data_IF_578226754319
#
_entry.id   IF_578226754319
#
_cell.length_a   1.000
_cell.length_b   1.000
_cell.length_c   1.000
_cell.angle_alpha   90.00
_cell.angle_beta   90.00
_cell.angle_gamma   90.00
#
_symmetry.space_group_name_H-M   'P 1'
#
loop_
_entity.id
_entity.type
_entity.pdbx_description
1 polymer ?
#
# COMPACT_ATOMS: atom_id res chain seq x y z
N UNK A 1 14.13 -22.91 2.34
CA UNK A 1 14.32 -22.53 2.54
C UNK A 1 14.89 -21.15 1.26
N UNK A 2 15.61 -21.86 0.38
CA UNK A 2 15.89 -21.43 -0.77
C UNK A 2 14.28 -20.85 -1.84
N UNK A 3 13.48 -21.28 -1.92
CA UNK A 3 11.99 -21.03 -2.49
C UNK A 3 11.38 -19.81 -1.86
N UNK A 4 11.17 -20.16 -0.07
CA UNK A 4 10.89 -18.58 0.29
C UNK A 4 11.08 -17.55 0.39
N UNK A 5 12.24 -17.23 0.53
CA UNK A 5 13.32 -16.40 0.20
C UNK A 5 13.43 -15.99 -1.21
N UNK A 6 13.67 -16.45 -2.20
CA UNK A 6 13.54 -16.06 -3.66
C UNK A 6 11.97 -15.77 -3.84
N UNK A 7 11.05 -16.11 -3.11
CA UNK A 7 9.69 -15.72 -3.41
C UNK A 7 9.26 -14.37 -2.54
N UNK A 8 9.43 -14.46 -1.60
CA UNK A 8 9.93 -13.08 -0.50
C UNK A 8 10.51 -11.93 -1.41
N UNK A 9 11.36 -12.12 -2.04
CA UNK A 9 11.79 -11.48 -2.72
C UNK A 9 11.43 -10.79 -4.00
N UNK A 10 10.55 -11.67 -4.48
CA UNK A 10 9.98 -11.57 -5.62
C UNK A 10 8.55 -10.58 -5.03
N UNK A 11 8.13 -10.90 -4.04
CA UNK A 11 6.68 -10.35 -3.66
C UNK A 11 7.23 -9.01 -3.32
N UNK A 12 8.38 -8.99 -2.46
CA UNK A 12 9.32 -7.94 -2.14
C UNK A 12 8.77 -7.07 -3.25
N UNK A 13 9.07 -7.31 -4.05
CA UNK A 13 9.29 -6.50 -5.67
C UNK A 13 8.17 -5.97 -5.96
N UNK A 14 6.69 -6.30 -6.26
CA UNK A 14 5.82 -6.67 -6.19
C UNK A 14 5.33 -5.48 -5.49
N UNK A 15 5.17 -5.10 -4.26
CA UNK A 15 4.90 -4.07 -3.05
C UNK A 15 5.67 -2.56 -3.41
N UNK A 16 6.83 -3.13 -3.49
CA UNK A 16 7.62 -2.02 -3.86
C UNK A 16 7.73 -0.67 -4.85
N UNK A 17 6.75 0.35 -4.28
CA UNK A 17 6.42 1.07 -4.67
C UNK A 17 6.66 2.56 -4.97
N UNK A 18 5.69 3.48 -5.31
CA UNK A 18 6.18 5.09 -5.30
C UNK A 18 5.91 5.21 -3.73
N UNK A 19 4.69 4.69 -2.94
CA UNK A 19 4.46 5.16 -1.90
C UNK A 19 5.35 4.67 -1.03
N UNK A 20 5.87 3.13 -1.41
CA UNK A 20 6.81 3.06 -0.02
C UNK A 20 8.55 4.01 0.00
N UNK A 21 8.62 4.32 -0.77
CA UNK A 21 9.59 5.88 -1.26
C UNK A 21 8.93 7.07 -0.58
N UNK A 22 8.39 7.49 -0.30
CA UNK A 22 7.62 8.80 0.23
C UNK A 22 7.15 9.23 1.12
N UNK A 23 6.32 7.94 2.14
CA UNK A 23 5.55 8.22 3.04
C UNK A 23 6.58 7.93 4.65
N UNK A 24 7.28 6.97 4.14
CA UNK A 24 8.23 7.04 5.15
C UNK A 24 9.04 8.26 5.55
N UNK A 25 10.27 8.37 4.76
CA UNK A 25 10.81 10.07 5.05
C UNK A 25 9.71 11.02 5.20
N UNK A 26 8.53 11.18 4.51
CA UNK A 26 7.98 12.19 5.54
C UNK A 26 7.37 11.95 6.71
N UNK A 27 6.83 10.82 6.96
CA UNK A 27 6.47 10.64 8.46
C UNK A 27 7.65 10.55 9.38
N UNK A 28 8.51 10.31 9.18
CA UNK A 28 9.77 10.57 10.01
C UNK A 28 10.01 12.01 10.18
N UNK A 29 10.24 13.39 8.86
CA UNK A 29 10.18 14.31 9.46
C UNK A 29 8.88 14.75 10.39
N UNK A 30 7.44 14.54 9.92
CA UNK A 30 6.52 15.08 10.68
C UNK A 30 6.60 14.39 12.06
N UNK A 31 7.41 13.50 12.71
CA UNK A 31 7.34 13.41 13.64
C UNK A 31 8.18 13.75 15.18
N UNK A 32 8.71 14.43 14.60
CA UNK A 32 9.70 15.06 15.44
C UNK A 32 10.47 14.06 16.76
N UNK A 33 10.13 14.46 17.58
CA UNK A 33 10.93 13.46 18.85
C UNK A 33 10.15 12.04 18.83
N UNK A 34 8.83 12.03 18.44
CA UNK A 34 8.39 10.86 18.64
C UNK A 34 8.23 9.94 17.26
N UNK A 35 9.55 9.72 16.56
CA UNK A 35 10.02 8.84 15.58
C UNK A 35 9.93 7.28 15.55
N UNK A 36 9.92 6.84 16.91
CA UNK A 36 9.54 5.37 17.22
C UNK A 36 8.13 4.91 17.33
N UNK A 37 7.09 5.49 18.32
CA UNK A 37 6.11 5.19 18.30
C UNK A 37 5.36 5.90 16.91
N UNK A 38 5.81 6.78 15.79
CA UNK A 38 5.15 6.78 14.41
C UNK A 38 5.19 5.47 13.78
N UNK A 39 6.80 5.12 13.40
CA UNK A 39 7.30 4.32 12.98
C UNK A 39 6.43 2.95 13.24
N UNK A 40 6.52 2.63 14.67
CA UNK A 40 5.49 1.61 14.70
C UNK A 40 4.72 1.88 14.43
N UNK A 41 3.77 2.61 14.67
CA UNK A 41 2.19 2.83 14.10
C UNK A 41 2.06 1.74 12.42
N UNK A 42 3.46 3.19 11.66
CA UNK A 42 3.34 3.09 10.30
C UNK A 42 3.88 0.91 9.95
N UNK A 43 4.55 0.62 10.28
CA UNK A 43 4.77 -1.15 10.55
C UNK A 43 4.22 -1.72 10.62
N UNK A 44 2.75 -1.54 11.59
CA UNK A 44 1.41 -2.32 11.95
C UNK A 44 0.76 -2.26 10.80
N UNK A 45 0.55 -1.37 10.12
CA UNK A 45 -0.64 -1.09 9.09
C UNK A 45 0.04 -1.13 7.66
N UNK A 46 0.92 -0.47 7.25
CA UNK A 46 1.66 -0.68 6.09
C UNK A 46 2.28 -1.88 5.43
N UNK A 47 3.55 -2.58 6.55
CA UNK A 47 3.72 -3.87 6.50
C UNK A 47 2.76 -4.85 7.26
N UNK A 48 2.48 -4.75 8.38
CA UNK A 48 1.75 -6.10 8.90
C UNK A 48 0.23 -6.47 8.20
N UNK A 49 -0.30 -5.87 8.22
CA UNK A 49 -1.98 -5.81 7.36
C UNK A 49 -1.53 -6.34 5.93
N UNK A 50 -0.42 -5.15 4.91
CA UNK A 50 -0.25 -6.01 3.66
C UNK A 50 0.09 -7.21 3.78
N UNK A 51 1.18 -7.36 4.68
CA UNK A 51 1.40 -9.25 4.25
C UNK A 51 0.87 -9.94 4.66
N UNK A 52 -0.09 -9.87 5.81
CA UNK A 52 -1.09 -10.26 6.92
C UNK A 52 -1.99 -10.89 5.66
N UNK A 53 -2.41 -10.25 4.48
CA UNK A 53 -4.17 -10.13 3.81
C UNK A 53 -3.11 -10.82 2.42
N UNK A 54 -1.53 -10.34 2.24
CA UNK A 54 -1.72 -11.13 0.88
C UNK A 54 -0.90 -12.58 1.52
N UNK A 55 -0.45 -12.96 2.95
CA UNK A 55 -0.65 -14.68 2.92
C UNK A 55 -1.95 -15.23 3.38
N UNK A 56 -3.03 -14.37 3.63
CA UNK A 56 -4.28 -14.76 3.98
C UNK A 56 -4.57 -15.45 2.68
N UNK A 57 -4.31 -14.10 1.30
CA UNK A 57 -4.89 -14.79 -0.14
C UNK A 57 -4.41 -15.75 -0.27
N UNK A 58 -3.29 -16.13 -0.61
CA UNK A 58 -2.41 -17.34 -0.69
C UNK A 58 -3.05 -18.93 -0.05
N UNK A 59 -3.87 -18.65 0.92
CA UNK A 59 -4.19 -19.75 1.50
C UNK A 59 -6.19 -19.89 1.91
N UNK A 60 -6.77 -19.13 0.93
CA UNK A 60 -8.46 -19.40 0.49
C UNK A 60 -8.25 -19.82 -1.04
N UNK A 61 -9.31 -20.64 -0.64
CA UNK A 61 -9.86 -21.43 -2.34
C UNK A 61 -11.08 -20.16 -2.43
N UNK A 62 -10.55 -20.18 -3.72
CA UNK A 62 -11.14 -19.10 -5.25
C UNK A 62 -11.05 -17.66 -4.71
N UNK A 63 -10.08 -17.62 -4.17
CA UNK A 63 -9.62 -16.04 -3.93
C UNK A 63 -10.86 -14.97 -2.68
N UNK A 64 -10.67 -14.09 -2.80
CA UNK A 64 -11.45 -13.05 -1.56
C UNK A 64 -12.88 -12.69 -2.38
N UNK A 65 -13.10 -12.54 -3.40
CA UNK A 65 -14.72 -12.85 -4.06
C UNK A 65 -15.04 -13.58 -3.76
N UNK A 66 -14.32 -15.05 -3.81
CA UNK A 66 -15.59 -16.45 -3.19
C UNK A 66 -16.07 -16.33 -1.71
N UNK A 67 -14.23 -15.85 -0.92
CA UNK A 67 -15.01 -15.75 0.15
C UNK A 67 -15.90 -14.36 1.27
N UNK A 68 -16.14 -13.65 0.39
CA UNK A 68 -16.72 -12.11 1.01
C UNK A 68 -18.07 -12.74 0.05
N UNK A 69 -18.36 -13.43 -1.27
CA UNK A 69 -19.78 -13.45 -1.42
C UNK A 69 -20.77 -14.20 -0.87
N UNK A 70 -19.59 -15.59 -0.22
CA UNK A 70 -20.48 -16.62 1.01
C UNK A 70 -21.10 -16.38 2.00
N UNK A 71 -19.57 -15.03 2.72
CA UNK A 71 -19.61 -14.74 3.74
C UNK A 71 -20.74 -13.88 4.36
N UNK A 72 -20.28 -12.84 3.50
CA UNK A 72 -20.70 -11.56 3.85
C UNK A 72 -22.10 -11.36 2.87
N UNK A 73 -21.70 -10.50 1.42
CA UNK A 73 -22.89 -10.62 0.68
C UNK A 73 -22.17 -9.95 -0.68
N UNK A 74 -23.03 -11.08 -1.88
CA UNK A 74 -22.32 -10.96 -3.54
C UNK A 74 -22.55 -8.94 -3.81
N UNK A 75 -23.39 -8.57 -3.82
CA UNK A 75 -23.36 -7.16 -4.04
C UNK A 75 -22.44 -6.36 -3.18
N UNK A 76 -22.15 -6.50 -1.57
CA UNK A 76 -20.90 -5.60 -0.80
C UNK A 76 -19.76 -6.13 -1.92
N UNK A 77 -19.17 -7.43 -1.72
CA UNK A 77 -18.32 -8.13 -2.16
C UNK A 77 -17.67 -7.36 -3.71
N UNK A 78 -18.60 -7.53 -4.61
CA UNK A 78 -18.73 -6.83 -5.90
C UNK A 78 -18.14 -5.17 -5.76
N UNK A 79 -19.10 -4.46 -4.76
CA UNK A 79 -19.01 -2.83 -4.83
C UNK A 79 -17.42 -2.68 -4.08
N UNK A 80 -16.88 -3.80 -3.07
CA UNK A 80 -16.22 -3.38 -2.47
C UNK A 80 -14.60 -3.59 -3.10
N UNK A 81 -14.50 -4.51 -3.64
CA UNK A 81 -13.61 -5.10 -4.96
C UNK A 81 -13.51 -4.10 -5.85
N UNK A 82 -14.94 -3.43 -6.70
CA UNK A 82 -14.34 -2.28 -7.65
C UNK A 82 -14.21 -0.96 -6.84
N UNK A 83 -14.38 -0.59 -5.78
CA UNK A 83 -14.09 0.49 -5.14
C UNK A 83 -12.22 0.36 -4.54
N UNK A 84 -11.78 -0.83 -4.21
CA UNK A 84 -10.56 -1.30 -4.08
C UNK A 84 -9.82 -1.47 -5.23
N UNK A 85 -10.00 -1.79 -6.64
CA UNK A 85 -9.22 -1.96 -7.68
C UNK A 85 -9.63 -0.51 -8.63
N UNK A 86 -10.19 -0.12 -8.22
CA UNK A 86 -10.60 1.51 -8.70
C UNK A 86 -9.15 2.44 -7.65
N UNK A 87 -9.09 2.32 -6.46
CA UNK A 87 -8.22 2.99 -5.44
C UNK A 87 -6.77 2.36 -5.75
N UNK A 88 -6.20 1.69 -6.00
CA UNK A 88 -5.04 0.86 -6.02
C UNK A 88 -4.93 1.23 -8.08
N UNK A 89 -5.86 0.81 -8.75
CA UNK A 89 -6.02 1.74 -10.23
C UNK A 89 -6.13 3.02 -10.63
N UNK A 90 -6.84 2.97 -11.53
CA UNK A 90 -6.77 4.45 -12.40
C UNK A 90 -6.75 5.65 -11.03
N UNK A 91 -7.24 6.01 -10.09
CA UNK A 91 -7.70 6.74 -9.53
C UNK A 91 -6.57 7.25 -8.43
N UNK A 92 -5.80 6.15 -7.62
CA UNK A 92 -4.55 6.58 -7.14
C UNK A 92 -3.25 5.85 -7.29
N UNK A 93 -3.20 4.88 -7.10
CA UNK A 93 -1.59 3.76 -7.21
C UNK A 93 -0.91 4.25 -8.20
N UNK A 94 -1.73 4.27 -9.38
CA UNK A 94 -1.24 4.22 -11.10
C UNK A 94 -0.58 5.62 -11.13
N UNK A 95 -1.49 6.54 -10.98
CA UNK A 95 -0.98 7.96 -10.91
C UNK A 95 -0.14 8.59 -10.34
N UNK A 96 -0.07 8.09 -8.49
CA UNK A 96 1.01 8.40 -7.79
C UNK A 96 2.18 8.13 -9.00
N UNK A 97 2.32 7.12 -8.97
CA UNK A 97 3.78 6.15 -9.52
C UNK A 97 4.25 7.25 -10.54
N UNK A 98 3.22 7.52 -11.51
CA UNK A 98 3.63 8.78 -12.54
C UNK A 98 4.36 10.27 -11.75
N UNK A 99 3.86 10.79 -10.83
CA UNK A 99 3.64 11.96 -10.32
C UNK A 99 5.25 11.95 -9.59
N UNK A 100 5.27 10.54 -8.33
CA UNK A 100 6.75 10.59 -7.67
C UNK A 100 7.17 10.38 -8.69
N UNK A 101 7.51 9.53 -9.73
CA UNK A 101 8.95 9.09 -10.94
C UNK A 101 9.22 10.67 -11.58
N UNK A 102 8.14 11.51 -11.29
CA UNK A 102 8.78 13.13 -11.93
C UNK A 102 9.45 13.50 -11.15
N UNK A 103 8.77 13.41 -10.04
CA UNK A 103 9.32 14.11 -8.94
C UNK A 103 10.19 14.03 -8.25
N UNK A 104 11.11 12.78 -8.11
CA UNK A 104 12.14 12.08 -7.70
C UNK A 104 12.92 12.49 -9.10
N UNK A 105 12.83 11.65 -10.15
CA UNK A 105 13.23 11.62 -11.16
C UNK A 105 13.91 12.54 -12.55
N UNK A 106 12.85 13.41 -12.44
CA UNK A 106 12.92 14.66 -13.55
C UNK A 106 13.14 15.98 -13.00
N UNK A 107 11.67 16.23 -12.45
CA UNK A 107 11.92 17.47 -11.93
C UNK A 107 13.42 18.43 -10.75
N UNK A 108 14.17 17.83 -10.45
CA UNK A 108 15.24 18.07 -9.71
C UNK A 108 16.75 18.62 -11.37
N UNK A 109 16.00 18.33 -11.98
CA UNK A 109 17.15 18.32 -13.72
C UNK A 109 16.59 19.36 -14.39
N UNK A 110 15.12 19.52 -14.16
CA UNK A 110 14.18 20.94 -15.34
C UNK A 110 14.04 22.34 -14.45
N UNK A 111 13.92 23.21 -15.40
CA UNK A 111 12.71 24.14 -14.35
C UNK A 111 11.36 23.23 -14.29
N UNK A 112 11.03 24.38 -13.03
CA UNK A 112 9.52 23.88 -12.36
C UNK A 112 8.66 24.72 -13.45
N UNK A 113 8.23 23.61 -13.76
CA UNK A 113 6.72 23.88 -14.43
C UNK A 113 5.61 22.96 -14.64
N UNK A 114 4.38 23.22 -14.45
CA UNK A 114 3.26 22.12 -14.72
C UNK A 114 2.82 21.34 -16.18
N UNK A 115 3.76 22.27 -17.29
CA UNK A 115 3.65 21.52 -18.65
C UNK A 115 4.65 20.38 -18.71
N UNK A 116 5.84 20.46 -17.58
CA UNK A 116 6.98 19.23 -17.56
C UNK A 116 6.71 17.88 -16.81
N UNK A 117 5.67 17.94 -16.15
CA UNK A 117 4.73 17.12 -15.49
C UNK A 117 3.77 16.12 -16.55
N UNK A 118 2.92 17.13 -17.04
CA UNK A 118 1.89 16.55 -18.44
C UNK A 118 3.06 15.92 -19.19
N UNK A 119 3.64 16.64 -19.98
CA UNK A 119 5.05 16.02 -20.99
C UNK A 119 5.53 14.89 -20.20
N UNK A 120 5.70 14.75 -19.54
CA UNK A 120 6.40 13.36 -18.36
C UNK A 120 5.45 12.78 -18.62
N UNK A 121 4.24 12.88 -17.97
CA UNK A 121 2.98 11.86 -17.61
C UNK A 121 2.53 11.16 -18.94
N UNK A 122 2.60 11.97 -20.21
CA UNK A 122 2.04 11.43 -21.14
C UNK A 122 2.91 10.53 -21.72
N UNK A 123 4.44 10.53 -21.94
CA UNK A 123 5.56 10.10 -22.41
C UNK A 123 5.28 8.64 -21.36
N UNK A 124 5.11 8.71 -19.93
CA UNK A 124 5.55 7.76 -19.12
C UNK A 124 4.42 6.72 -18.98
N UNK A 125 2.70 7.30 -19.26
CA UNK A 125 2.03 6.30 -19.50
C UNK A 125 1.67 5.75 -21.02
N UNK A 126 2.52 6.20 -21.89
CA UNK A 126 2.60 5.87 -23.01
C UNK A 126 3.03 4.47 -23.27
N UNK A 127 4.41 4.90 -22.34
CA UNK A 127 5.10 3.59 -22.39
C UNK A 127 4.74 2.83 -21.62
N UNK A 128 4.00 2.66 -20.20
CA UNK A 128 3.04 2.28 -19.53
C UNK A 128 2.49 1.24 -20.42
N UNK A 129 1.38 2.08 -21.07
CA UNK A 129 0.12 0.99 -21.71
C UNK A 129 0.88 0.57 -22.90
N UNK A 130 1.50 0.69 -23.51
CA UNK A 130 2.28 -0.23 -24.64
C UNK A 130 2.72 -1.34 -23.74
N UNK A 131 3.10 -1.12 -22.79
CA UNK A 131 4.24 -2.87 -21.74
C UNK A 131 2.48 -3.28 -21.70
N UNK A 132 1.36 -2.93 -20.78
CA UNK A 132 0.58 -3.41 -20.42
C UNK A 132 -0.59 -4.09 -21.95
N UNK A 133 -0.34 -3.53 -22.67
CA UNK A 133 -1.53 -3.93 -23.56
C UNK A 133 -1.29 -4.77 -24.41
N UNK A 134 0.02 -5.15 -24.12
CA UNK A 134 0.48 -7.19 -24.70
C UNK A 134 0.67 -8.04 -23.20
N UNK A 135 0.43 -7.55 -22.17
CA UNK A 135 0.39 -8.43 -21.00
C UNK A 135 2.04 -8.53 -21.28
N UNK A 136 3.51 -8.05 -21.58
CA UNK A 136 4.33 -8.08 -21.53
C UNK A 136 5.12 -8.67 -20.42
N UNK A 137 5.59 -9.96 -20.13
CA UNK A 137 6.35 -10.84 -19.65
C UNK A 137 7.96 -10.20 -19.13
N UNK A 138 7.94 -8.96 -20.06
CA UNK A 138 9.79 -8.67 -20.48
C UNK A 138 9.53 -8.32 -18.71
N UNK A 139 8.46 -7.01 -18.23
CA UNK A 139 8.69 -6.28 -17.15
C UNK A 139 9.03 -6.82 -15.85
N UNK A 140 7.65 -7.84 -16.12
CA UNK A 140 7.81 -9.08 -14.70
C UNK A 140 9.39 -9.45 -14.28
N UNK A 141 9.90 -9.75 -15.46
CA UNK A 141 11.71 -10.50 -15.58
C UNK A 141 12.56 -9.51 -14.93
N UNK A 142 12.68 -7.84 -15.56
CA UNK A 142 13.19 -6.97 -15.43
C UNK A 142 12.97 -6.52 -13.65
N UNK A 143 11.61 -6.70 -13.21
CA UNK A 143 11.11 -5.59 -11.50
C UNK A 143 11.91 -6.99 -10.71
N UNK A 144 12.06 -8.67 -11.17
CA UNK A 144 12.70 -9.22 -10.23
C UNK A 144 14.05 -9.01 -10.37
N UNK A 145 14.87 -8.83 -10.99
CA UNK A 145 16.21 -8.44 -10.91
C UNK A 145 16.30 -7.06 -10.50
N UNK A 146 15.43 -6.03 -10.78
CA UNK A 146 15.74 -4.75 -10.91
C UNK A 146 15.72 -4.24 -9.40
N UNK A 147 14.54 -4.57 -8.66
CA UNK A 147 13.78 -4.28 -7.54
C UNK A 147 14.68 -4.81 -5.74
N UNK A 148 15.51 -5.58 -6.14
CA UNK A 148 15.84 -6.32 -4.96
C UNK A 148 17.26 -5.52 -5.12
N UNK A 149 18.51 -4.91 -5.95
CA UNK A 149 19.15 -4.02 -6.73
C UNK A 149 18.90 -3.07 -6.18
N UNK A 150 17.08 -2.47 -6.32
CA UNK A 150 16.55 -0.81 -5.82
C UNK A 150 16.19 -0.92 -4.20
N UNK A 151 16.22 -1.75 -3.87
CA UNK A 151 15.75 -1.89 -2.59
C UNK A 151 17.12 -1.86 -1.27
N UNK A 152 18.72 -2.66 -1.83
CA UNK A 152 19.93 -2.97 -1.56
C UNK A 152 20.47 -0.96 -1.78
N UNK A 153 20.48 -0.65 -2.59
CA UNK A 153 20.78 0.74 -3.02
C UNK A 153 20.02 1.79 -2.04
N UNK A 154 18.78 1.67 -2.04
CA UNK A 154 17.65 2.36 -0.81
C UNK A 154 18.45 2.31 1.01
N UNK A 155 18.74 1.15 1.03
CA UNK A 155 19.13 0.61 2.15
C UNK A 155 20.68 1.14 2.21
N UNK A 156 21.70 1.04 1.21
CA UNK A 156 22.66 1.62 1.22
C UNK A 156 22.74 3.39 1.76
N UNK A 157 21.63 3.99 0.54
CA UNK A 157 21.09 5.33 1.23
C UNK A 157 21.30 5.22 2.09
N UNK A 158 20.64 4.91 3.11
CA UNK A 158 20.07 5.09 4.18
C UNK A 158 20.91 4.75 5.57
N UNK A 159 21.47 4.07 5.04
CA UNK A 159 22.81 3.30 6.16
C UNK A 159 24.03 4.84 6.33
N UNK A 160 24.56 4.93 4.96
CA UNK A 160 25.88 6.07 4.88
C UNK A 160 24.85 7.56 5.38
N UNK A 161 23.08 7.99 4.99
CA UNK A 161 22.53 8.92 5.30
C UNK A 161 22.19 8.85 7.01
N UNK A 162 22.13 7.88 7.59
CA UNK A 162 22.21 7.30 9.10
C UNK A 162 23.54 8.42 10.09
N UNK A 163 24.49 7.40 8.93
CA UNK A 163 26.05 7.52 9.48
C UNK A 163 26.17 9.50 9.40
N UNK A 164 25.83 9.96 8.14
CA UNK A 164 26.17 11.58 7.63
C UNK A 164 25.14 12.39 8.71
N UNK A 165 23.71 12.12 8.86
CA UNK A 165 22.48 13.09 9.31
C UNK A 165 22.40 12.86 10.53
N UNK A 166 22.47 11.64 11.00
CA UNK A 166 22.11 10.78 12.30
C UNK A 166 22.35 11.78 13.59
N UNK A 167 23.71 12.63 13.73
CA UNK A 167 24.08 13.58 14.65
C UNK A 167 23.12 14.84 14.44
N UNK A 168 22.57 15.22 13.87
CA UNK A 168 21.59 16.66 13.17
C UNK A 168 19.80 16.49 14.37
N UNK A 169 19.52 17.18 15.44
CA UNK A 169 18.49 16.64 15.92
C UNK A 169 17.40 17.40 15.12
N UNK A 170 16.33 16.27 15.34
CA UNK A 170 14.96 16.06 14.25
C UNK A 170 14.20 17.68 14.19
N UNK A 171 14.60 18.47 13.36
CA UNK A 171 14.17 19.85 12.57
C UNK A 171 13.24 19.96 13.26
N UNK A 172 11.96 19.60 13.67
CA UNK A 172 10.71 19.63 14.38
C UNK A 172 10.77 19.58 15.90
N UNK A 173 11.75 19.41 16.69
CA UNK A 173 11.76 18.99 18.04
C UNK A 173 11.68 20.15 19.05
N UNK A 174 10.66 19.79 19.78
CA UNK A 174 9.72 20.43 20.65
C UNK A 174 9.60 21.82 20.13
N UNK A 175 8.55 21.49 18.80
CA UNK A 175 7.70 22.60 18.17
C UNK A 175 6.46 22.03 17.97
N UNK A 176 6.08 20.73 18.21
CA UNK A 176 4.59 19.93 17.94
C UNK A 176 4.07 19.40 19.56
N UNK A 177 3.24 19.54 19.56
CA UNK A 177 2.13 18.84 21.13
C UNK A 177 2.05 17.41 20.78
N UNK A 178 3.04 16.50 19.70
CA UNK A 178 2.44 15.53 19.46
C UNK A 178 3.43 14.35 20.76
N UNK A 179 1.96 13.64 20.76
CA UNK A 179 1.94 12.59 22.13
C UNK A 179 2.30 11.29 21.61
N UNK A 180 2.87 10.27 21.87
CA UNK A 180 3.37 8.80 21.68
C UNK A 180 2.39 8.71 21.01
N UNK A 181 1.13 8.24 21.32
CA UNK A 181 -0.33 7.64 20.95
C UNK A 181 -0.80 8.91 19.75
N UNK A 182 -0.46 9.97 19.89
CA UNK A 182 -0.93 10.43 18.68
C UNK A 182 0.22 9.83 17.55
N UNK A 183 1.25 10.23 17.39
CA UNK A 183 2.16 9.72 17.06
C UNK A 183 2.02 8.12 15.90
N UNK A 184 1.81 7.49 17.22
CA UNK A 184 1.42 5.96 16.73
C UNK A 184 0.36 6.29 15.99
N UNK A 185 -0.39 6.65 15.98
CA UNK A 185 -1.71 6.75 15.21
C UNK A 185 -1.67 7.81 13.71
N UNK A 186 -0.91 8.51 14.28
CA UNK A 186 -0.50 9.14 12.41
C UNK A 186 0.09 8.12 11.78
N UNK A 187 1.27 7.65 12.30
CA UNK A 187 2.01 6.56 11.59
C UNK A 187 1.19 5.70 11.20
N UNK A 188 0.16 5.05 11.54
CA UNK A 188 -1.24 4.09 11.44
C UNK A 188 -1.61 4.49 10.27
N UNK A 189 -1.65 5.67 10.43
CA UNK A 189 -2.75 6.05 9.04
C UNK A 189 -1.97 6.49 7.69
N UNK A 190 -0.62 6.45 7.85
CA UNK A 190 0.44 6.97 6.65
C UNK A 190 0.82 5.51 6.04
N UNK A 191 0.35 4.47 7.12
CA UNK A 191 0.72 3.63 6.44
C UNK A 191 -0.39 2.79 5.33
N UNK A 192 -1.89 3.15 5.82
CA UNK A 192 -2.54 3.24 4.89
C UNK A 192 -2.12 4.08 3.34
N UNK A 193 -1.52 5.18 3.21
CA UNK A 193 -1.54 5.51 1.97
C UNK A 193 -0.63 5.06 0.92
N UNK A 194 0.87 3.96 1.61
CA UNK A 194 1.36 3.09 1.07
C UNK A 194 0.39 2.63 -0.03
N UNK A 195 -1.14 1.89 0.14
CA UNK A 195 -2.17 1.43 -0.46
C UNK A 195 -1.88 -0.10 -0.80
N UNK A 196 -0.39 -0.49 0.09
CA UNK A 196 0.28 -2.39 0.02
C UNK A 196 -0.90 -3.02 0.63
N UNK A 197 -2.19 -2.91 1.57
CA UNK A 197 -3.06 -4.19 2.28
C UNK A 197 -4.25 -3.82 1.44
N UNK A 198 -4.37 -3.08 0.35
CA UNK A 198 -5.24 -2.94 -0.77
C UNK A 198 -4.60 -4.02 -1.80
N UNK A 199 -3.51 -3.45 -2.40
CA UNK A 199 -2.99 -4.28 -3.53
C UNK A 199 -2.44 -5.88 -3.36
N UNK A 200 -2.43 -5.93 -1.62
CA UNK A 200 -2.02 -7.25 -1.24
C UNK A 200 -3.34 -8.21 -1.71
N UNK A 201 -4.59 -7.92 -1.92
CA UNK A 201 -5.84 -8.17 -2.15
C UNK A 201 -5.63 -8.83 -3.30
N UNK A 202 -5.30 -7.96 -4.18
CA UNK A 202 -5.06 -7.69 -6.00
C UNK A 202 -4.20 -9.29 -6.33
N UNK A 203 -2.75 -8.45 -5.73
CA UNK A 203 -1.41 -9.48 -5.83
C UNK A 203 -1.53 -11.03 -5.18
N UNK A 204 -2.85 -11.32 -4.25
CA UNK A 204 -2.86 -12.62 -3.62
C UNK A 204 -3.03 -13.68 -5.03
N UNK A 205 -3.23 -12.91 -6.12
CA UNK A 205 -3.66 -14.14 -7.43
C UNK A 205 -2.10 -14.28 -7.78
N UNK A 206 -1.65 -13.11 -7.93
CA UNK A 206 -0.20 -13.28 -8.63
C UNK A 206 0.30 -14.23 -7.77
N UNK A 207 0.82 -14.25 -6.22
CA UNK A 207 1.43 -14.69 -5.04
C UNK A 207 0.77 -16.56 -5.36
N UNK A 208 -0.26 -16.64 -5.26
CA UNK A 208 -1.14 -18.15 -5.47
C UNK A 208 -0.64 -18.43 -7.04
N UNK A 209 -0.69 -18.46 -8.00
CA UNK A 209 0.38 -18.64 -9.10
C UNK A 209 1.78 -18.94 -9.53
N UNK A 210 1.98 -17.78 -8.59
CA UNK A 210 3.78 -18.23 -8.36
C UNK A 210 4.14 -19.57 -7.39
N UNK A 211 3.14 -19.51 -6.18
CA UNK A 211 3.47 -20.39 -5.43
C UNK A 211 3.48 -21.99 -6.22
N UNK A 212 1.70 -21.94 -7.17
CA UNK A 212 1.82 -22.92 -7.74
C UNK A 212 2.85 -23.60 -8.62
N UNK A 213 3.66 -22.73 -8.97
CA UNK A 213 5.13 -23.35 -9.97
C UNK A 213 6.05 -23.66 -9.06
N UNK A 214 6.16 -23.97 -8.33
CA UNK A 214 7.25 -24.25 -7.18
C UNK A 214 6.95 -25.79 -6.88
N UNK A 215 5.83 -26.60 -7.04
CA UNK A 215 5.05 -27.66 -6.60
C UNK A 215 6.25 -28.51 -5.44
N UNK A 216 5.07 -28.11 -4.68
CA UNK A 216 4.97 -29.22 -3.07
C UNK A 216 5.12 -30.03 -2.73
N UNK A 217 5.98 -30.71 -2.25
CA UNK A 217 6.15 -32.19 -1.74
C UNK A 217 5.34 -32.51 -0.23
N UNK A 218 4.49 -31.67 0.32
CA UNK A 218 3.81 -31.64 1.37
C UNK A 218 2.90 -30.00 2.13
N UNK A 219 2.00 -30.25 2.56
CA UNK A 219 1.31 -29.01 3.28
C UNK A 219 2.07 -28.62 4.09
N UNK A 220 2.97 -29.49 4.62
CA UNK A 220 4.03 -28.78 5.71
C UNK A 220 5.55 -27.89 5.24
N UNK A 221 5.65 -28.23 3.50
CA UNK A 221 6.38 -27.40 3.09
C UNK A 221 6.44 -26.31 2.61
N UNK A 222 4.44 -25.92 2.25
CA UNK A 222 3.98 -25.30 1.68
C UNK A 222 3.63 -24.29 2.64
N UNK A 223 3.36 -24.30 3.96
CA UNK A 223 3.07 -23.51 4.98
C UNK A 223 4.60 -23.05 5.66
N UNK A 224 5.48 -23.68 5.64
CA UNK A 224 6.60 -23.20 6.22
C UNK A 224 7.44 -21.97 5.05
N UNK A 225 7.01 -22.48 3.70
CA UNK A 225 7.12 -21.60 2.53
C UNK A 225 6.73 -20.01 2.71
N UNK A 226 5.52 -20.19 2.66
CA UNK A 226 4.40 -18.78 2.73
C UNK A 226 5.10 -18.02 4.00
N UNK A 227 5.25 -18.52 5.46
CA UNK A 227 5.61 -18.39 6.45
C UNK A 227 6.89 -17.73 6.52
N UNK A 228 8.28 -18.52 5.82
CA UNK A 228 8.95 -17.49 5.02
C UNK A 228 8.83 -16.32 4.31
N UNK A 229 8.01 -16.80 3.76
CA UNK A 229 7.83 -15.66 2.43
C UNK A 229 7.45 -13.94 3.70
N UNK A 230 6.44 -14.38 4.03
CA UNK A 230 5.90 -13.32 5.21
C UNK A 230 7.03 -13.13 5.96
N UNK A 231 7.88 -13.41 6.46
CA UNK A 231 8.59 -12.96 7.26
C UNK A 231 10.02 -11.91 6.25
N UNK A 232 10.19 -12.91 5.73
CA UNK A 232 11.05 -11.85 4.85
C UNK A 232 10.99 -10.70 4.09
N UNK A 233 9.49 -10.72 3.43
CA UNK A 233 8.92 -9.49 3.52
C UNK A 233 8.38 -8.42 4.02
N UNK A 234 8.33 -9.06 5.71
CA UNK A 234 8.33 -7.89 6.54
C UNK A 234 9.67 -7.41 7.32
N UNK A 235 10.12 -7.90 6.82
CA UNK A 235 11.89 -7.81 7.52
C UNK A 235 12.29 -6.70 6.95
N UNK A 236 12.16 -7.04 5.06
CA UNK A 236 12.77 -6.28 4.45
C UNK A 236 12.21 -4.81 4.39
N UNK A 237 10.63 -4.86 4.36
CA UNK A 237 10.09 -3.32 4.33
C UNK A 237 9.90 -2.80 6.12
N UNK A 238 10.14 -3.28 7.00
CA UNK A 238 10.45 -2.60 8.40
C UNK A 238 11.78 -2.19 8.26
N UNK A 239 12.80 -2.86 7.81
CA UNK A 239 14.20 -2.05 8.06
C UNK A 239 14.65 -1.18 6.72
N UNK A 240 13.86 -0.78 6.11
CA UNK A 240 13.75 0.14 4.66
C UNK A 240 12.89 1.36 5.58
N UNK A 241 11.65 0.82 5.68
CA UNK A 241 10.83 2.18 6.24
C UNK A 241 11.15 2.67 7.69
N UNK A 242 11.91 2.01 8.55
CA UNK A 242 12.83 2.91 9.64
C UNK A 242 13.91 3.54 9.29
N UNK A 243 14.46 3.01 8.64
CA UNK A 243 15.89 3.51 7.55
C UNK A 243 15.27 5.13 7.13
N UNK A 244 14.19 4.78 5.82
CA UNK A 244 13.65 5.87 5.56
C UNK A 244 13.10 7.13 6.55
N UNK A 245 12.22 6.69 7.22
CA UNK A 245 11.83 7.71 8.36
C UNK A 245 12.78 8.39 9.33
N UNK A 246 13.75 7.64 9.97
CA UNK A 246 15.01 7.97 9.96
C UNK A 246 16.15 9.18 9.55
N UNK A 247 15.86 8.65 7.94
CA UNK A 247 16.64 10.14 7.63
C UNK A 247 15.90 10.97 6.99
N UNK A 248 14.39 10.78 6.83
CA UNK A 248 13.34 12.20 6.78
C UNK A 248 13.08 12.66 8.06
N UNK A 249 13.58 12.42 9.28
CA UNK A 249 13.53 12.70 10.78
C UNK A 249 14.48 13.57 11.06
N UNK A 250 16.00 13.17 10.27
CA UNK A 250 17.06 13.60 10.82
C UNK A 250 17.81 15.17 9.16
N UNK A 251 16.99 14.94 8.50
CA UNK A 251 17.28 15.75 7.11
C UNK A 251 16.41 17.20 7.10
N UNK A 252 17.64 18.38 6.49
CA UNK A 252 16.87 19.54 6.70
C UNK A 252 16.00 19.95 5.73
N UNK A 253 14.63 19.97 6.23
CA UNK A 253 13.57 20.33 4.77
C UNK A 253 13.30 21.89 4.71
N UNK A 254 13.44 22.56 6.49
CA UNK A 254 12.75 23.64 6.32
C UNK A 254 13.18 24.97 5.37
N UNK A 255 14.16 24.61 5.01
CA UNK A 255 14.42 25.94 3.88
C UNK A 255 13.76 25.68 2.75
N UNK A 256 13.53 24.12 2.00
CA UNK A 256 12.80 24.19 0.90
C UNK A 256 11.52 24.37 1.23
N UNK A 257 10.40 23.86 2.06
CA UNK A 257 9.64 23.99 2.36
C UNK A 257 8.90 25.46 2.33
N UNK A 258 9.67 26.52 2.60
CA UNK A 258 9.68 27.62 3.11
C UNK A 258 9.19 28.26 1.27
N UNK A 259 10.06 27.76 0.38
CA UNK A 259 10.42 28.30 -0.92
C UNK A 259 9.03 27.47 -1.75
N UNK A 260 8.50 26.42 -1.44
CA UNK A 260 7.33 25.88 -2.19
C UNK A 260 6.74 24.63 -0.55
N UNK A 261 5.43 25.86 -0.48
CA UNK A 261 4.46 24.78 0.68
C UNK A 261 3.63 23.43 0.36
N UNK A 262 3.79 23.00 -1.21
CA UNK A 262 3.37 22.09 -1.76
C UNK A 262 4.11 20.74 -2.22
N UNK A 263 5.48 21.28 -1.47
CA UNK A 263 6.68 20.37 -1.94
C UNK A 263 6.69 19.06 -0.86
N UNK A 264 6.56 17.95 -1.73
CA UNK A 264 6.29 16.66 -1.30
C UNK A 264 7.45 16.24 -0.82
N UNK A 265 7.97 16.29 0.48
CA UNK A 265 9.12 16.13 1.66
C UNK A 265 9.71 14.66 1.38
N UNK A 266 8.95 13.78 1.29
CA UNK A 266 9.45 12.03 0.81
C UNK A 266 10.35 12.20 0.01
N UNK A 267 9.62 12.74 -1.32
CA UNK A 267 10.40 13.20 -2.71
C UNK A 267 11.60 14.40 -2.21
N UNK A 268 11.54 15.05 -2.05
CA UNK A 268 12.80 15.75 -1.37
C UNK A 268 13.58 15.59 -0.81
N UNK A 269 13.01 14.73 0.55
CA UNK A 269 14.65 13.93 1.01
C UNK A 269 15.33 13.13 0.33
N UNK A 270 14.84 12.06 -0.16
CA UNK A 270 15.24 11.11 -0.68
C UNK A 270 16.48 11.77 -2.41
N UNK A 271 15.78 12.53 -2.61
CA UNK A 271 16.02 13.47 -3.72
C UNK A 271 17.89 14.06 -3.46
N UNK A 272 17.31 14.74 -2.76
CA UNK A 272 18.53 16.05 -1.67
C UNK A 272 19.83 15.13 -0.83
N UNK A 273 19.10 13.67 -0.32
CA UNK A 273 20.07 13.24 0.43
C UNK A 273 21.06 12.27 -0.84
N UNK A 274 20.19 11.85 -1.47
CA UNK A 274 21.06 11.30 -2.96
C UNK A 274 22.25 12.24 -3.42
N UNK A 275 21.69 13.33 -3.58
CA UNK A 275 22.82 14.40 -4.31
C UNK A 275 23.68 14.75 -3.25
N UNK A 276 23.53 14.74 -1.72
CA UNK A 276 24.19 15.02 -0.92
C UNK A 276 25.26 14.00 -0.34
N UNK A 277 24.73 13.12 -0.50
CA UNK A 277 25.89 11.95 -0.60
C UNK A 277 26.58 11.76 -1.33
N UNK A 278 26.15 11.35 -2.43
CA UNK A 278 26.94 10.95 -3.72
C UNK A 278 26.60 11.55 -5.21
N UNK A 279 26.74 12.80 -4.88
CA UNK A 279 26.97 14.12 -6.23
C UNK A 279 25.72 13.60 -7.19
N UNK A 280 25.92 14.68 -8.29
CA UNK A 280 24.82 14.48 -9.50
C UNK A 280 24.88 13.05 -9.85
N UNK A 281 25.66 12.41 -9.81
CA UNK A 281 25.78 10.91 -10.44
C UNK A 281 24.66 10.26 -9.61
N UNK A 282 25.07 9.78 -8.21
CA UNK A 282 24.17 9.83 -7.25
C UNK A 282 22.41 9.87 -7.32
N UNK A 283 21.96 10.91 -7.46
CA UNK A 283 21.06 11.68 -7.45
C UNK A 283 20.14 10.89 -9.13
N UNK A 284 21.52 11.22 -9.97
CA UNK A 284 20.80 10.73 -11.42
C UNK A 284 20.47 8.94 -11.52
N UNK A 285 21.40 8.44 -11.11
CA UNK A 285 21.33 7.08 -10.64
C UNK A 285 19.61 6.85 -9.73
N UNK A 286 19.44 7.44 -8.86
CA UNK A 286 18.21 7.43 -8.04
C UNK A 286 17.21 7.78 -8.76
N UNK A 287 17.05 8.65 -9.87
CA UNK A 287 16.00 8.89 -10.78
C UNK A 287 15.72 7.83 -11.71
N UNK A 288 16.78 7.42 -12.01
CA UNK A 288 16.48 6.12 -13.18
C UNK A 288 16.14 4.77 -12.60
N UNK A 289 16.23 4.46 -11.24
CA UNK A 289 15.88 3.24 -10.45
C UNK A 289 14.85 3.69 -10.28
N UNK A 290 14.09 4.81 -9.03
CA UNK A 290 12.36 5.21 -9.26
C UNK A 290 11.78 5.12 -10.40
N UNK A 291 12.04 5.56 -11.61
CA UNK A 291 11.46 5.89 -13.28
C UNK A 291 11.35 4.33 -12.92
N UNK A 292 12.08 3.24 -13.14
CA UNK A 292 12.02 2.06 -13.70
C UNK A 292 10.89 1.20 -12.82
N UNK A 293 10.99 1.39 -11.70
CA UNK A 293 10.42 1.01 -10.45
C UNK A 293 8.76 1.54 -10.23
N UNK A 294 8.74 2.35 -10.69
CA UNK A 294 7.64 2.92 -10.58
C UNK A 294 6.60 2.88 -11.80
N UNK A 295 7.38 2.29 -13.07
CA UNK A 295 6.97 1.66 -14.38
C UNK A 295 6.72 0.50 -14.41
N UNK A 296 7.48 -0.46 -13.23
CA UNK A 296 6.83 -1.86 -13.27
C UNK A 296 5.84 -2.03 -12.49
N UNK A 297 5.36 -1.37 -11.74
CA UNK A 297 4.21 -1.05 -10.68
C UNK A 297 2.93 -1.36 -11.20
N UNK A 298 3.30 0.04 -12.27
CA UNK A 298 2.37 1.06 -13.38
C UNK A 298 1.62 -0.32 -13.77
N UNK A 299 2.76 -1.30 -14.53
CA UNK A 299 2.18 -1.90 -15.77
C UNK A 299 1.01 -2.99 -15.11
N UNK A 300 2.06 -3.29 -13.34
CA UNK A 300 1.31 -4.13 -12.94
C UNK A 300 -0.39 -4.24 -12.62
N UNK A 301 0.10 -3.02 -12.11
CA UNK A 301 -1.76 -2.82 -11.79
C UNK A 301 -2.65 -2.37 -12.48
N UNK A 302 -2.03 -1.99 -14.03
CA UNK A 302 -2.67 -1.98 -14.96
C UNK A 302 -3.10 -3.37 -15.28
N UNK A 303 -2.69 -4.03 -15.76
CA UNK A 303 -2.81 -5.67 -15.94
C UNK A 303 -3.68 -6.15 -15.05
N UNK A 304 -3.15 -5.99 -13.45
CA UNK A 304 -4.24 -6.70 -12.53
C UNK A 304 -5.58 -5.93 -12.35
N UNK A 305 -6.38 -4.64 -12.78
CA UNK A 305 -6.82 -4.56 -12.49
C UNK A 305 -7.66 -4.52 -13.79
N UNK A 306 -7.19 -4.14 -15.42
CA UNK A 306 -7.72 -5.19 -16.20
C UNK A 306 -8.51 -6.44 -16.05
N UNK A 307 -7.44 -7.26 -16.01
CA UNK A 307 -8.25 -8.62 -15.79
C UNK A 307 -9.48 -8.59 -14.68
N UNK A 308 -9.48 -8.08 -13.36
CA UNK A 308 -10.55 -7.81 -12.63
C UNK A 308 -11.49 -7.52 -13.37
N UNK A 309 -11.43 -6.56 -14.18
CA UNK A 309 -12.81 -5.94 -15.05
C UNK A 309 -13.35 -6.68 -15.91
N UNK A 310 -12.32 -7.15 -16.45
CA UNK A 310 -12.71 -8.43 -17.89
C UNK A 310 -13.61 -9.51 -17.08
N UNK A 311 -12.81 -10.18 -16.51
CA UNK A 311 -13.37 -11.52 -15.12
C UNK A 311 -14.86 -11.00 -14.83
N UNK A 312 -14.87 -9.60 -14.62
CA UNK A 312 -16.02 -9.00 -13.91
C UNK A 312 -17.28 -8.41 -14.16
N UNK A 313 -16.85 -7.97 -15.66
CA UNK A 313 -17.52 -7.65 -16.77
C UNK A 313 -16.86 -7.64 -17.95
N UNK A 314 -17.08 -9.33 -18.66
CA UNK A 314 -16.91 -9.81 -19.98
C UNK A 314 -17.50 -8.99 -20.92
N UNK A 315 -17.94 -7.93 -21.12
CA UNK A 315 -18.77 -7.30 -22.38
C UNK A 315 -17.56 -6.47 -22.67
N UNK A 316 -16.62 -6.01 -22.39
CA UNK A 316 -15.44 -5.89 -22.84
C UNK A 316 -14.39 -6.61 -22.61
N UNK A 317 -13.64 -6.11 -23.56
CA UNK A 317 -12.07 -6.92 -23.37
C UNK A 317 -11.02 -6.45 -22.46
N UNK A 318 -9.92 -7.06 -22.21
CA UNK A 318 -9.20 -6.50 -21.47
C UNK A 318 -8.48 -5.18 -22.03
N UNK A 319 -7.96 -5.05 -23.47
CA UNK A 319 -7.43 -4.25 -24.23
C UNK A 319 -8.72 -2.92 -24.00
N UNK A 320 -9.61 -2.62 -23.87
CA UNK A 320 -10.44 -1.52 -23.49
C UNK A 320 -10.77 -1.00 -22.19
N UNK A 321 -10.27 -2.01 -20.74
CA UNK A 321 -10.38 -1.33 -19.68
C UNK A 321 -8.64 -1.08 -19.44
N UNK A 322 -7.62 -1.76 -19.65
CA UNK A 322 -6.39 -1.35 -19.82
C UNK A 322 -6.44 0.64 -20.45
N UNK A 323 -6.99 0.33 -21.56
CA UNK A 323 -6.83 1.69 -22.33
C UNK A 323 -7.62 2.79 -21.63
N UNK A 324 -8.55 2.57 -20.72
CA UNK A 324 -9.80 3.31 -20.29
C UNK A 324 -8.75 3.62 -18.91
N UNK A 325 -8.68 2.75 -18.48
CA UNK A 325 -7.81 2.93 -17.14
C UNK A 325 -6.34 3.74 -17.23
N UNK A 326 -5.89 3.52 -18.07
CA UNK A 326 -4.68 4.28 -18.47
C UNK A 326 -5.02 5.69 -18.93
N UNK A 327 -5.67 6.15 -19.36
CA UNK A 327 -6.31 7.03 -19.88
C UNK A 327 -6.76 7.84 -18.30
N UNK A 328 -7.87 7.46 -17.59
CA UNK A 328 -7.79 8.01 -16.53
C UNK A 328 -6.74 8.11 -15.59
N UNK A 329 -5.59 7.17 -15.15
CA UNK A 329 -4.76 7.39 -14.73
C UNK A 329 -3.83 8.63 -14.94
N UNK A 330 -3.41 9.01 -16.67
CA UNK A 330 -3.07 9.97 -16.93
C UNK A 330 -3.53 10.94 -16.62
N UNK A 331 -5.38 11.08 -16.60
CA UNK A 331 -5.56 12.58 -16.31
C UNK A 331 -5.63 13.01 -15.19
N UNK A 332 -5.90 11.65 -14.08
CA UNK A 332 -5.60 12.15 -12.92
C UNK A 332 -4.01 12.38 -12.22
N UNK A 333 -3.21 12.00 -12.96
CA UNK A 333 -1.61 12.50 -12.51
C UNK A 333 -1.31 13.94 -13.17
N UNK A 334 -2.10 14.31 -13.98
CA UNK A 334 -2.06 15.69 -13.95
C UNK A 334 -2.21 16.77 -13.08
N UNK A 335 -3.07 16.12 -12.31
CA UNK A 335 -3.84 16.97 -10.73
C UNK A 335 -2.22 17.19 -10.03
N UNK A 336 -0.80 16.28 -9.84
CA UNK A 336 -0.01 16.74 -9.46
C UNK A 336 0.00 15.67 -7.74
N UNK A 337 1.07 15.53 -7.41
CA UNK A 337 1.30 14.51 -6.30
C UNK A 337 0.33 14.78 -5.13
N UNK A 338 0.32 15.71 -4.60
CA UNK A 338 -0.11 16.65 -3.31
C UNK A 338 -1.91 15.98 -3.21
N UNK A 339 -2.36 16.68 -4.57
CA UNK A 339 -3.72 16.54 -4.87
C UNK A 339 -4.19 15.24 -4.60
N UNK A 340 -3.34 14.22 -5.30
CA UNK A 340 -3.56 12.92 -5.48
C UNK A 340 -3.43 12.27 -4.21
N UNK A 341 -2.98 12.66 -3.62
CA UNK A 341 -2.35 11.94 -2.16
C UNK A 341 -3.59 12.42 -1.14
N UNK A 342 -4.16 13.63 -0.81
CA UNK A 342 -4.91 14.58 -0.50
C UNK A 342 -6.83 13.93 -0.47
N UNK A 343 -6.59 13.40 -2.01
CA UNK A 343 -8.03 13.18 -2.48
C UNK A 343 -8.02 11.58 -1.96
N UNK A 344 -6.74 10.93 -2.20
CA UNK A 344 -6.92 9.26 -1.64
C UNK A 344 -6.98 9.09 -0.46
N UNK A 345 -6.71 9.41 0.63
CA UNK A 345 -6.79 9.52 2.27
C UNK A 345 -8.16 8.81 2.57
N UNK A 346 -9.26 9.93 2.13
CA UNK A 346 -10.58 9.77 2.56
C UNK A 346 -11.28 8.34 2.51
N UNK A 347 -10.99 7.96 0.71
CA UNK A 347 -10.93 7.03 0.32
C UNK A 347 -10.39 5.48 1.15
N UNK A 348 -9.07 5.56 1.51
CA UNK A 348 -8.65 5.14 2.18
C UNK A 348 -8.93 4.77 3.60
N UNK A 349 -9.31 5.81 4.72
CA UNK A 349 -10.08 5.62 5.92
C UNK A 349 -11.73 4.84 5.91
N UNK A 350 -11.80 4.69 4.51
CA UNK A 350 -12.90 3.57 4.10
C UNK A 350 -12.47 2.06 3.94
N UNK A 351 -11.87 2.12 3.12
CA UNK A 351 -11.21 0.27 2.25
C UNK A 351 -10.79 -0.01 3.48
N UNK A 352 -9.52 0.78 4.17
CA UNK A 352 -8.74 0.34 5.14
C UNK A 352 -9.48 -0.95 6.25
N UNK A 353 -10.53 -0.51 6.91
CA UNK A 353 -11.09 -0.48 7.66
C UNK A 353 -12.28 -1.92 7.58
N UNK A 354 -12.49 -2.00 6.20
CA UNK A 354 -13.32 -2.89 6.16
C UNK A 354 -12.15 -4.23 5.46
N UNK A 355 -10.99 -3.71 4.84
CA UNK A 355 -10.18 -4.61 4.85
C UNK A 355 -9.57 -5.55 5.87
N UNK A 356 -9.10 -4.99 6.85
CA UNK A 356 -8.79 -5.31 8.13
C UNK A 356 -10.07 -6.37 8.72
N UNK A 357 -10.68 -5.63 8.81
CA UNK A 357 -11.90 -6.76 9.35
C UNK A 357 -12.26 -8.03 8.29
N UNK A 358 -12.36 -7.94 6.98
CA UNK A 358 -12.53 -8.91 6.35
C UNK A 358 -11.57 -9.77 6.26
N UNK A 359 -10.23 -9.45 6.43
CA UNK A 359 -9.22 -9.64 6.42
C UNK A 359 -8.79 -10.99 8.14
N UNK A 360 -9.31 -10.74 8.96
CA UNK A 360 -8.97 -11.06 10.26
C UNK A 360 -10.62 -12.05 10.14
N UNK A 361 -11.39 -11.85 9.66
CA UNK A 361 -12.51 -12.80 9.68
C UNK A 361 -12.05 -13.83 8.70
N UNK A 362 -11.57 -13.92 7.18
CA UNK A 362 -11.10 -14.61 6.25
C UNK A 362 -10.41 -15.68 7.08
N UNK A 363 -9.35 -15.33 7.94
CA UNK A 363 -8.64 -15.98 8.87
C UNK A 363 -8.54 -16.61 10.02
N UNK A 364 -9.63 -15.96 10.39
CA UNK A 364 -9.61 -16.44 11.81
C UNK A 364 -11.33 -17.38 11.85
N UNK A 365 -12.10 -17.50 11.21
CA UNK A 365 -13.27 -18.59 10.58
C UNK A 365 -12.71 -20.00 10.15
N UNK A 366 -11.28 -19.89 9.56
CA UNK A 366 -11.12 -21.20 9.69
C UNK A 366 -10.50 -22.03 10.45
N UNK A 367 -10.56 -21.44 11.97
CA UNK A 367 -10.35 -22.09 13.41
C UNK A 367 -11.74 -21.90 13.78
N UNK A 368 -12.31 -21.16 14.09
CA UNK A 368 -13.53 -20.46 14.99
C UNK A 368 -14.71 -19.84 13.94
N UNK A 369 -15.70 -21.08 14.17
CA UNK A 369 -16.78 -20.67 13.81
C UNK A 369 -17.91 -19.35 14.28
N UNK A 370 -17.83 -18.24 12.88
CA UNK A 370 -19.00 -17.19 13.39
C UNK A 370 -20.36 -17.50 12.85
N UNK A 371 -21.14 -16.11 13.34
CA UNK A 371 -22.15 -16.22 12.77
C UNK A 371 -21.99 -15.62 11.35
N UNK A 372 -22.85 -16.12 10.29
CA UNK A 372 -22.65 -15.26 9.19
C UNK A 372 -23.57 -13.95 9.33
N UNK A 373 -25.07 -13.84 9.91
CA UNK A 373 -25.63 -12.50 10.72
C UNK A 373 -24.13 -11.29 11.07
N UNK A 374 -23.56 -12.32 11.65
CA UNK A 374 -22.29 -11.38 12.81
C UNK A 374 -21.67 -10.83 12.16
N UNK A 375 -21.21 -11.79 11.19
CA UNK A 375 -19.77 -10.88 10.01
C UNK A 375 -20.80 -9.58 9.40
N UNK A 376 -21.78 -9.55 8.67
CA UNK A 376 -22.49 -9.38 8.05
C UNK A 376 -22.80 -7.68 8.64
N UNK A 377 -23.50 -7.95 10.23
CA UNK A 377 -23.44 -6.83 11.21
C UNK A 377 -22.08 -6.12 10.88
N UNK A 378 -20.87 -6.85 11.65
CA UNK A 378 -19.58 -6.08 11.97
C UNK A 378 -19.00 -5.21 10.81
N UNK A 379 -19.33 -6.00 9.45
CA UNK A 379 -18.91 -5.19 7.89
C UNK A 379 -19.55 -4.40 7.88
N UNK A 380 -20.92 -3.97 8.09
CA UNK A 380 -22.06 -2.75 7.75
C UNK A 380 -21.30 -2.02 9.00
N UNK A 381 -21.10 -2.03 10.36
CA UNK A 381 -20.73 -1.24 11.32
C UNK A 381 -19.58 -1.03 10.97
N UNK A 382 -18.51 -1.66 10.69
CA UNK A 382 -17.38 -0.94 9.92
C UNK A 382 -17.18 0.08 8.79
N UNK A 383 -17.93 0.09 8.06
CA UNK A 383 -18.14 0.41 7.15
C UNK A 383 -19.14 1.96 6.84
N UNK A 384 -20.05 1.58 7.79
CA UNK A 384 -20.83 2.89 8.27
C UNK A 384 -20.04 3.76 9.03
N UNK A 385 -19.19 3.36 9.99
CA UNK A 385 -18.41 4.53 11.00
C UNK A 385 -17.33 4.98 10.48
N UNK A 386 -16.96 4.50 9.25
CA UNK A 386 -15.66 4.30 8.70
C UNK A 386 -16.06 5.67 7.36
N UNK A 387 -17.05 5.48 7.06
CA UNK A 387 -17.55 6.25 5.86
C UNK A 387 -18.22 7.61 6.72
N UNK A 388 -18.86 7.69 7.46
CA UNK A 388 -19.26 8.77 8.11
C UNK A 388 -17.87 9.53 9.01
N UNK A 389 -17.06 8.77 9.58
CA UNK A 389 -16.16 9.76 10.45
C UNK A 389 -15.03 9.86 9.08
N UNK A 390 -15.09 9.07 7.63
CA UNK A 390 -14.21 9.91 6.77
C UNK A 390 -14.83 11.05 6.23
N UNK A 391 -15.88 11.26 5.84
CA UNK A 391 -16.57 12.68 5.18
C UNK A 391 -17.00 13.36 6.32
N UNK A 392 -17.22 13.16 7.20
CA UNK A 392 -17.04 13.91 8.40
C UNK A 392 -15.32 14.85 9.09
N UNK A 393 -14.72 14.43 8.09
CA UNK A 393 -13.49 14.74 8.26
C UNK A 393 -13.36 15.47 6.70
N UNK A 394 -13.13 14.67 5.79
CA UNK A 394 -13.21 15.12 4.31
C UNK A 394 -13.80 16.71 4.11
N UNK A 395 -15.34 17.19 4.84
CA UNK A 395 -16.33 17.75 4.59
C UNK A 395 -16.04 18.87 5.55
N UNK A 396 -15.06 18.60 6.31
CA UNK A 396 -15.08 19.63 7.88
C UNK A 396 -16.60 20.14 8.10
N UNK A 397 -17.10 18.82 8.58
CA UNK A 397 -18.62 18.59 9.66
C UNK A 397 -18.40 19.15 10.97
N UNK A 398 -17.75 19.38 11.30
CA UNK A 398 -18.04 19.95 13.03
C UNK A 398 -18.47 19.15 13.99
N UNK A 399 -20.14 19.32 13.52
CA UNK A 399 -20.78 19.08 14.65
C UNK A 399 -21.00 16.86 14.48
N UNK A 400 -20.78 16.64 13.24
CA UNK A 400 -20.51 15.21 13.19
C UNK A 400 -19.00 14.71 13.98
N UNK A 401 -17.96 15.36 13.84
CA UNK A 401 -16.89 15.35 13.89
C UNK A 401 -16.95 15.09 15.59
N UNK A 402 -17.33 15.65 15.99
CA UNK A 402 -17.47 16.09 18.14
C UNK A 402 -18.43 14.75 18.15
N UNK A 403 -19.15 14.45 17.18
CA UNK A 403 -20.39 13.21 18.01
C UNK A 403 -19.72 11.87 17.78
N UNK A 404 -18.79 11.85 16.92
CA UNK A 404 -18.07 10.79 16.45
C UNK A 404 -16.84 10.69 17.77
N UNK A 405 -16.73 11.40 18.62
CA UNK A 405 -15.67 11.70 19.46
C UNK A 405 -16.04 10.68 20.72
N UNK A 406 -17.31 10.59 21.05
CA UNK A 406 -17.53 9.36 21.83
C UNK A 406 -16.84 7.87 22.16
N UNK A 407 -16.38 7.86 20.18
CA UNK A 407 -15.65 6.37 19.72
C UNK A 407 -14.69 6.34 20.59
N UNK A 408 -14.23 5.16 21.48
CA UNK A 408 -12.73 5.23 21.54
C UNK A 408 -11.77 5.02 20.57
N UNK A 409 -10.51 5.57 20.67
CA UNK A 409 -9.37 5.76 20.12
C UNK A 409 -10.20 6.47 18.62
N UNK A 410 -11.38 7.63 18.59
CA UNK A 410 -11.89 8.43 17.19
C UNK A 410 -10.83 9.64 17.36
N UNK A 411 -9.69 10.10 18.55
CA UNK A 411 -8.54 10.93 18.27
C UNK A 411 -7.86 10.34 17.85
N UNK A 412 -7.15 8.79 17.08
CA UNK A 412 -6.53 8.46 16.69
C UNK A 412 -6.90 7.87 14.92
N UNK A 413 -7.97 8.73 14.48
CA UNK A 413 -8.71 8.17 13.46
C UNK A 413 -8.80 6.56 13.45
N UNK A 414 -8.61 5.87 14.98
CA UNK A 414 -9.29 4.53 14.77
C UNK A 414 -10.51 4.28 15.45
N UNK A 415 -11.45 5.31 15.40
CA UNK A 415 -13.03 4.66 16.32
C UNK A 415 -13.79 4.07 16.05
N UNK A 416 -13.74 3.23 14.38
CA UNK A 416 -14.24 2.14 13.82
C UNK A 416 -13.79 0.46 14.39
N UNK A 417 -12.54 0.84 15.30
CA UNK A 417 -12.34 -0.29 15.73
C UNK A 417 -13.37 -1.07 16.95
N UNK A 418 -13.30 0.16 17.89
CA UNK A 418 -14.42 0.01 18.65
C UNK A 418 -15.40 -0.69 18.17
N UNK A 419 -16.29 -0.28 17.53
CA UNK A 419 -17.70 -0.93 16.82
C UNK A 419 -17.47 -1.98 16.08
N UNK A 420 -16.32 -2.28 15.47
CA UNK A 420 -15.97 -3.60 15.00
C UNK A 420 -15.45 -4.77 15.85
N UNK A 421 -14.86 -4.83 17.02
CA UNK A 421 -14.78 -5.55 18.54
C UNK A 421 -15.98 -5.77 18.61
N UNK A 422 -16.95 -5.20 19.01
CA UNK A 422 -18.32 -5.42 19.17
C UNK A 422 -19.11 -6.10 18.43
N UNK A 423 -19.22 -6.08 17.36
CA UNK A 423 -19.14 -6.72 16.02
C UNK A 423 -19.28 -7.99 15.67
N UNK A 424 -17.26 -8.35 16.30
CA UNK A 424 -16.52 -9.67 15.92
C UNK A 424 -17.17 -10.45 17.00
N UNK A 425 -17.35 -9.82 18.46
CA UNK A 425 -18.17 -10.69 19.67
C UNK A 425 -19.71 -11.01 19.36
N UNK A 426 -20.32 -10.00 18.91
CA UNK A 426 -21.89 -10.53 18.44
C UNK A 426 -21.64 -12.01 17.34
N UNK A 427 -20.42 -11.56 16.66
CA UNK A 427 -20.80 -12.35 15.69
C UNK A 427 -20.17 -14.12 16.26
N UNK A 428 -19.67 -14.25 17.61
CA UNK A 428 -19.45 -15.66 17.86
C UNK A 428 -20.61 -15.82 19.24
N UNK A 429 -21.22 -15.21 19.44
CA UNK A 429 -22.26 -15.42 20.22
C UNK A 429 -23.84 -15.91 19.10
N UNK A 430 -23.59 -15.06 18.34
CA UNK A 430 -25.26 -15.25 17.36
C UNK A 430 -25.01 -16.47 16.88
N UNK A 431 -26.94 -17.87 16.61
CA UNK A 431 -26.75 -18.68 15.68
C UNK A 431 -26.22 -18.44 14.54
N UNK A 432 -26.38 -19.74 14.07
CA UNK A 432 -25.62 -20.13 12.68
C UNK A 432 -24.91 -19.42 12.40
N UNK A 433 -23.75 -20.33 12.74
CA UNK A 433 -22.36 -20.12 12.62
C UNK A 433 -21.81 -20.86 11.46
N UNK A 434 -20.83 -20.35 10.99
CA UNK A 434 -20.17 -20.94 9.72
C UNK A 434 -18.83 -21.07 9.86
N UNK A 435 -18.29 -22.61 9.73
CA UNK A 435 -16.43 -22.10 9.34
C UNK A 435 -16.25 -22.06 7.88
N UNK A 436 -15.04 -21.35 7.96
CA UNK A 436 -14.69 -21.47 6.48
C UNK A 436 -13.78 -22.53 6.65
N UNK A 437 -13.90 -23.52 4.92
CA UNK A 437 -13.40 -24.20 4.51
C UNK A 437 -11.92 -24.28 4.80
N UNK A 438 -11.71 -25.59 4.50
CA UNK A 438 -10.30 -26.13 4.81
C UNK A 438 -9.40 -25.62 3.31
N UNK A 439 -8.07 -24.95 3.61
CA UNK A 439 -7.33 -24.82 2.43
C UNK A 439 -7.11 -26.28 1.80
N UNK A 440 -7.34 -25.90 0.28
CA UNK A 440 -7.04 -27.26 -0.73
C UNK A 440 -5.72 -27.51 -1.15
N UNK A 441 -4.99 -27.81 -0.72
CA UNK A 441 -3.28 -28.28 -0.84
C UNK A 441 -3.43 -29.07 -2.49
N UNK A 442 -4.05 -29.52 -3.19
CA UNK A 442 -3.89 -30.48 -3.86
C UNK A 442 -3.19 -29.40 -4.96
N UNK A 443 -3.93 -28.58 -5.04
CA UNK A 443 -3.72 -27.56 -6.49
C UNK A 443 -2.41 -26.77 -6.39
N UNK A 444 -1.56 -27.08 -5.31
CA UNK A 444 0.09 -26.96 -5.13
C UNK A 444 1.01 -28.01 -4.82
N UNK A 445 0.53 -29.22 -5.39
CA UNK A 445 1.10 -30.77 -5.21
C UNK A 445 1.98 -31.06 -6.48
N UNK A 446 2.77 -31.74 -6.35
CA UNK A 446 3.62 -32.19 -7.63
C UNK A 446 2.53 -33.27 -7.79
N UNK A 447 2.08 -33.54 -9.54
CA UNK A 447 1.76 -34.48 -10.37
C UNK A 447 2.47 -35.56 -10.97
#
# INVERSE_FOLDING_TARGET
MKKGLLTGLLLFGFFFGAGNLIFPPTLGYQSADQLWPAVIGFIVSGVGLAIGTLLIGTVINGGFKKELDEKIHPIFSLAYLIALYLAIGPFFAIPRTATVSYNIGVAPFLPDSKSGLIIYAAIYFAVAFYLAYNRSSLLSSIGKILTPIFAGLILFLVVVGAFKFGQTSPELAGKTDLTAAKAFGNGFIEGYNTLDALAAVAFSVVAVNTLKEFHFSSKKEFEKTIMSVGVVTAIGFSVLYIGLAFLGNHFNVASALAKDADLNVGSYVLTMASRELFGTFGQAFLAVMVIITCLTTTVGLIVSVGEFFEETFPRFSYKVYATVFTLIGFGVATLGLQTIIAFSLPVLMILYPITVVIAFFVLVNKKVAFSKRGMQLTVALTTIISTVSSLASALKLEGLAKALEILPLQGLSLGWMGPAIIGILIALILPDKIKGEAFDFEAFQTK
#
